data_IF_355521936697
#
_entry.id   IF_355521936697
#
_cell.length_a   1.000
_cell.length_b   1.000
_cell.length_c   1.000
_cell.angle_alpha   90.00
_cell.angle_beta   90.00
_cell.angle_gamma   90.00
#
_symmetry.space_group_name_H-M   'P 1'
#
loop_
_entity.id
_entity.type
_entity.pdbx_description
1 polymer ?
#
# COMPACT_ATOMS: atom_id res chain seq x y z
N UNK A 1 -2.32 -2.43 19.25
CA UNK A 1 -1.78 -2.08 17.78
C UNK A 1 -2.06 -0.53 17.17
N UNK A 2 -0.91 -0.37 17.03
CA UNK A 2 -0.04 0.87 16.46
C UNK A 2 -0.76 1.79 14.82
N UNK A 3 -0.99 2.78 15.12
CA UNK A 3 -1.56 3.18 14.16
C UNK A 3 -0.97 3.01 12.61
N UNK A 4 0.43 2.61 12.79
CA UNK A 4 1.47 2.25 11.76
C UNK A 4 0.51 0.50 11.19
N UNK A 5 0.57 -0.26 12.14
CA UNK A 5 0.54 -1.27 12.34
C UNK A 5 -1.17 -1.25 11.45
N UNK A 6 -2.33 -0.53 11.83
CA UNK A 6 -3.53 -0.69 11.99
C UNK A 6 -3.83 -0.15 10.18
N UNK A 7 -2.75 0.67 9.76
CA UNK A 7 -3.01 1.07 8.54
C UNK A 7 -2.27 0.12 7.41
N UNK A 8 -1.11 -0.39 7.72
CA UNK A 8 -0.37 -1.47 6.92
C UNK A 8 -1.74 -2.77 6.87
N UNK A 9 -1.96 -3.21 7.73
CA UNK A 9 -3.06 -4.30 7.68
C UNK A 9 -4.38 -4.15 7.07
N UNK A 10 -5.31 -2.92 6.65
CA UNK A 10 -5.96 -2.83 6.26
C UNK A 10 -5.82 -2.65 4.66
N UNK A 11 -4.65 -2.29 4.09
CA UNK A 11 -4.36 -2.39 3.22
C UNK A 11 -4.25 -0.93 2.29
N UNK A 12 -3.54 -1.04 1.30
CA UNK A 12 -3.75 0.46 0.59
C UNK A 12 -5.08 0.44 -0.58
N UNK A 13 -5.41 -0.64 -0.81
CA UNK A 13 -6.78 -0.55 -2.02
C UNK A 13 -7.77 -0.22 -0.86
N UNK A 14 -8.35 -0.79 0.14
CA UNK A 14 -8.97 -0.20 0.83
C UNK A 14 -9.02 1.29 1.78
N UNK A 15 -7.93 1.77 1.76
CA UNK A 15 -7.77 3.18 2.20
C UNK A 15 -7.95 4.19 0.89
N UNK A 16 -7.58 3.47 -0.45
CA UNK A 16 -7.88 4.51 -1.08
C UNK A 16 -9.22 4.71 -1.49
N UNK A 17 -9.83 3.96 -1.18
CA UNK A 17 -11.27 4.01 -1.90
C UNK A 17 -12.25 4.57 -0.72
N UNK A 18 -11.38 4.97 0.40
CA UNK A 18 -12.31 5.46 1.80
C UNK A 18 -11.82 7.16 2.16
N UNK A 19 -10.72 7.61 1.34
CA UNK A 19 -10.01 8.68 0.83
C UNK A 19 -8.61 8.75 1.27
N UNK A 20 -8.27 8.00 1.42
CA UNK A 20 -6.62 8.11 0.69
C UNK A 20 -5.93 8.53 -0.39
N UNK A 21 -4.93 9.19 -0.65
CA UNK A 21 -4.54 9.50 -2.04
C UNK A 21 -3.40 8.55 -2.80
N UNK A 22 -3.64 7.57 -4.06
CA UNK A 22 -3.18 7.07 -4.22
C UNK A 22 -1.80 7.81 -5.39
N UNK A 23 -1.04 7.64 -4.78
CA UNK A 23 0.40 7.91 -5.63
C UNK A 23 0.21 7.59 -7.05
N UNK A 24 1.70 7.92 -8.25
CA UNK A 24 1.65 7.43 -9.59
C UNK A 24 1.76 6.30 -9.38
N UNK A 25 0.77 5.67 -10.24
CA UNK A 25 0.21 3.56 -10.60
C UNK A 25 1.69 3.48 -11.32
N UNK A 26 2.75 3.91 -11.51
CA UNK A 26 4.41 3.56 -12.14
C UNK A 26 5.21 3.60 -10.82
N UNK A 27 4.70 3.27 -9.45
CA UNK A 27 5.24 3.23 -8.09
C UNK A 27 5.26 1.74 -7.74
N UNK A 28 5.72 0.96 -7.64
CA UNK A 28 5.91 -0.34 -6.93
C UNK A 28 6.99 -0.66 -6.33
N UNK A 29 6.78 -1.57 -5.31
CA UNK A 29 8.06 -2.43 -4.62
C UNK A 29 8.62 -3.06 -4.97
N UNK A 30 10.15 -2.86 -5.03
CA UNK A 30 11.48 -2.93 -5.81
C UNK A 30 11.35 -4.52 -5.17
N UNK A 31 10.98 -5.15 -4.52
CA UNK A 31 10.74 -6.67 -4.04
C UNK A 31 9.33 -6.86 -3.55
N UNK A 32 8.76 -8.37 -4.22
CA UNK A 32 7.66 -9.00 -3.79
C UNK A 32 7.20 -9.05 -2.01
N UNK A 33 5.84 -8.40 -1.36
CA UNK A 33 5.40 -8.71 -0.06
C UNK A 33 5.95 -7.16 0.92
N UNK A 34 6.83 -6.54 0.10
CA UNK A 34 7.23 -5.24 0.89
C UNK A 34 6.23 -4.27 1.20
N UNK A 35 5.60 -4.15 2.25
CA UNK A 35 4.76 -3.26 2.97
C UNK A 35 4.97 -2.51 4.25
N UNK A 36 4.33 -1.20 4.54
CA UNK A 36 4.90 -0.27 5.43
C UNK A 36 3.53 0.40 5.71
N UNK A 37 3.42 1.10 6.82
CA UNK A 37 3.24 2.51 6.70
C UNK A 37 3.49 3.11 7.79
N UNK A 38 3.93 4.72 7.87
CA UNK A 38 4.61 5.69 8.40
C UNK A 38 4.26 7.07 8.08
N UNK A 39 4.71 7.70 9.27
CA UNK A 39 4.47 9.04 9.09
C UNK A 39 5.42 10.07 7.70
N UNK A 40 5.28 10.60 6.63
CA UNK A 40 6.14 11.22 5.99
C UNK A 40 7.37 12.05 6.36
N UNK A 41 8.18 11.69 5.98
CA UNK A 41 9.41 13.00 6.00
C UNK A 41 9.91 12.72 4.71
N UNK A 42 9.27 14.32 3.70
CA UNK A 42 9.49 14.78 2.62
C UNK A 42 11.05 15.11 2.14
N UNK A 43 11.74 14.56 0.85
CA UNK A 43 12.89 14.57 0.53
C UNK A 43 12.92 15.32 -0.96
N UNK A 44 13.62 16.22 -1.43
CA UNK A 44 13.66 16.88 -2.17
C UNK A 44 15.83 16.61 -2.91
N UNK A 45 15.58 15.44 -3.94
CA UNK A 45 16.93 15.48 -4.65
C UNK A 45 17.06 16.40 -5.52
N UNK A 46 18.15 16.87 -5.68
CA UNK A 46 18.47 17.25 -6.85
C UNK A 46 19.01 16.72 -7.90
N UNK A 47 18.51 17.24 -9.66
CA UNK A 47 18.26 16.35 -10.47
C UNK A 47 20.11 15.35 -10.32
N UNK A 48 19.81 13.89 -10.61
CA UNK A 48 20.94 12.64 -10.22
C UNK A 48 21.56 12.86 -9.17
N UNK A 49 21.40 13.85 -8.03
CA UNK A 49 22.35 13.64 -7.02
C UNK A 49 21.16 13.55 -5.73
N UNK A 50 22.02 12.19 -5.25
CA UNK A 50 21.40 11.99 -3.98
C UNK A 50 21.75 12.45 -2.13
N UNK A 51 22.63 13.71 -2.20
CA UNK A 51 23.08 14.21 -0.80
C UNK A 51 21.82 14.69 0.08
N UNK A 52 20.79 14.81 -0.47
CA UNK A 52 19.76 14.70 0.26
C UNK A 52 19.22 13.83 1.06
N UNK A 53 19.23 12.50 0.45
CA UNK A 53 18.63 11.35 1.04
C UNK A 53 19.34 11.15 2.04
N UNK A 54 21.07 10.95 2.23
CA UNK A 54 21.82 10.46 3.37
C UNK A 54 21.53 11.97 4.36
N UNK A 55 21.33 13.38 4.16
CA UNK A 55 20.97 13.98 4.71
C UNK A 55 19.41 13.62 5.48
N UNK A 56 18.77 13.13 5.17
CA UNK A 56 17.30 12.49 5.58
C UNK A 56 17.18 11.23 6.44
N UNK A 57 18.12 10.43 6.25
CA UNK A 57 18.58 8.90 6.78
C UNK A 57 19.03 9.45 8.47
N UNK A 58 19.72 10.48 8.32
CA UNK A 58 20.44 11.55 9.76
C UNK A 58 19.14 12.01 10.58
N UNK A 59 18.28 12.19 9.68
CA UNK A 59 17.44 13.43 10.29
C UNK A 59 15.78 13.18 10.64
N UNK A 60 15.42 12.25 9.83
CA UNK A 60 14.29 11.82 9.76
C UNK A 60 14.25 11.25 11.55
N UNK A 61 12.64 11.06 12.32
CA UNK A 61 12.75 10.20 13.66
C UNK A 61 12.81 8.77 13.13
N UNK A 62 12.75 8.18 13.86
CA UNK A 62 12.46 6.29 14.01
C UNK A 62 11.28 6.14 13.41
N UNK A 63 10.67 5.41 12.43
CA UNK A 63 9.58 5.07 12.43
C UNK A 63 8.86 5.84 10.97
N UNK A 64 9.37 6.70 10.70
CA UNK A 64 9.05 7.78 9.54
C UNK A 64 9.45 6.86 8.18
N UNK A 65 8.46 6.93 6.81
CA UNK A 65 8.84 7.06 5.85
C UNK A 65 9.55 8.01 4.52
N UNK A 66 10.59 7.68 4.19
CA UNK A 66 11.47 8.81 3.58
C UNK A 66 10.46 9.23 1.74
N UNK A 67 10.20 10.46 1.40
CA UNK A 67 9.16 10.25 0.15
C UNK A 67 10.06 11.12 -0.46
N UNK A 68 10.55 10.95 -1.69
CA UNK A 68 11.32 11.64 -2.35
C UNK A 68 11.33 11.87 -4.16
N UNK A 69 11.22 13.33 -4.35
CA UNK A 69 11.24 13.91 -5.25
C UNK A 69 12.70 14.35 -5.55
N UNK A 70 12.74 13.41 -6.87
CA UNK A 70 14.28 13.25 -7.71
C UNK A 70 14.22 14.78 -9.01
N UNK A 71 13.52 15.65 -9.13
CA UNK A 71 12.88 16.97 -10.04
C UNK A 71 12.89 16.43 -11.41
N UNK A 72 12.33 15.28 -11.77
CA UNK A 72 12.24 14.57 -12.84
C UNK A 72 13.23 13.83 -13.54
N UNK A 73 14.43 13.34 -12.60
CA UNK A 73 15.35 12.88 -13.21
C UNK A 73 15.58 11.26 -12.83
N UNK A 74 14.65 10.55 -13.35
CA UNK A 74 14.40 8.98 -13.05
C UNK A 74 16.00 8.48 -13.44
N UNK A 75 16.63 8.56 -13.97
CA UNK A 75 17.61 7.74 -15.07
C UNK A 75 18.77 7.42 -14.20
N UNK A 76 19.29 7.66 -13.01
CA UNK A 76 19.81 7.43 -11.69
C UNK A 76 19.23 6.30 -10.54
N UNK A 77 20.01 5.64 -10.63
CA UNK A 77 19.90 4.90 -9.29
C UNK A 77 20.00 5.63 -7.72
N UNK A 78 18.68 6.50 -7.08
CA UNK A 78 19.30 6.94 -6.37
C UNK A 78 19.52 6.29 -4.80
N UNK A 79 18.83 5.37 -4.59
CA UNK A 79 18.60 4.36 -3.20
C UNK A 79 19.67 3.04 -4.08
N UNK A 80 20.64 2.73 -3.32
CA UNK A 80 21.31 1.38 -3.60
C UNK A 80 21.64 0.72 -1.78
N UNK A 81 22.33 -0.21 -2.01
CA UNK A 81 22.52 -1.50 -1.14
C UNK A 81 23.14 -0.60 0.27
N UNK A 82 23.37 0.38 0.48
CA UNK A 82 24.68 0.92 0.90
C UNK A 82 23.21 1.86 2.18
N UNK A 83 22.73 2.97 1.43
CA UNK A 83 21.65 4.10 1.89
C UNK A 83 20.29 2.60 2.40
N UNK A 84 20.06 1.60 1.77
CA UNK A 84 19.19 1.10 2.34
C UNK A 84 19.31 0.26 3.48
N UNK A 85 20.82 -0.10 3.64
CA UNK A 85 21.29 -0.75 4.68
C UNK A 85 20.91 0.52 6.35
N UNK A 86 21.51 1.46 5.30
CA UNK A 86 21.54 2.91 6.62
C UNK A 86 20.25 3.12 7.20
N UNK A 87 19.48 3.83 5.90
CA UNK A 87 18.01 4.12 6.12
C UNK A 87 17.32 2.90 7.26
N UNK A 88 17.21 1.42 7.47
CA UNK A 88 17.17 0.35 8.23
C UNK A 88 17.87 0.05 9.29
N UNK A 89 18.66 0.31 9.27
CA UNK A 89 19.62 0.77 10.90
C UNK A 89 19.33 1.75 11.59
N UNK A 90 18.93 3.03 10.88
CA UNK A 90 18.07 3.92 11.39
C UNK A 90 16.70 3.96 11.79
N UNK A 91 15.69 3.08 11.67
CA UNK A 91 14.62 2.36 12.14
C UNK A 91 13.18 3.67 11.18
N UNK A 92 14.13 3.58 9.97
CA UNK A 92 13.39 4.27 8.50
C UNK A 92 12.27 2.89 8.14
N UNK A 93 10.74 3.28 7.93
CA UNK A 93 10.01 2.06 8.01
C UNK A 93 10.13 2.13 6.13
N UNK A 94 10.19 3.01 5.32
CA UNK A 94 10.13 2.65 4.18
C UNK A 94 10.72 3.84 3.47
N UNK A 95 11.06 3.64 2.30
CA UNK A 95 11.12 4.89 1.05
C UNK A 95 10.30 4.55 -0.03
N UNK A 96 9.97 6.09 -0.42
CA UNK A 96 9.12 5.89 -1.79
C UNK A 96 9.84 7.33 -2.29
N UNK A 97 10.05 7.06 -4.01
CA UNK A 97 10.48 7.81 -4.67
C UNK A 97 10.24 7.71 -6.13
N UNK A 98 9.85 9.02 -6.79
CA UNK A 98 9.51 9.09 -8.22
C UNK A 98 10.72 9.06 -8.62
N UNK A 99 11.64 7.51 -8.69
CA UNK A 99 12.68 8.12 -9.30
C UNK A 99 13.11 6.67 -9.62
N UNK A 100 14.68 5.92 -9.85
CA UNK A 100 15.46 4.79 -9.96
C UNK A 100 15.79 4.06 -9.23
N UNK A 101 15.93 2.90 -8.35
CA UNK A 101 16.85 2.70 -7.50
C UNK A 101 17.63 1.66 -8.48
N UNK A 102 18.73 1.23 -7.43
CA UNK A 102 20.01 0.11 -7.80
C UNK A 102 20.01 -0.97 -6.79
N UNK A 103 20.78 -2.08 -7.45
CA UNK A 103 20.97 -3.02 -5.90
C UNK A 103 19.29 -4.19 -5.45
N UNK A 104 18.53 -3.96 -6.10
CA UNK A 104 17.30 -4.56 -5.67
C UNK A 104 17.32 -5.87 -4.97
N UNK A 105 18.27 -6.42 -5.36
CA UNK A 105 18.83 -7.78 -4.91
C UNK A 105 18.64 -7.53 -3.50
N UNK A 106 20.03 -6.69 -2.94
CA UNK A 106 20.36 -6.32 -2.07
C UNK A 106 19.13 -5.65 -0.58
N UNK A 107 18.45 -4.85 -1.50
CA UNK A 107 17.60 -4.22 -1.00
C UNK A 107 16.21 -5.49 -0.39
N UNK A 108 16.06 -6.18 -0.88
CA UNK A 108 15.33 -7.31 -0.99
C UNK A 108 15.96 -8.03 0.64
N UNK A 109 17.41 -8.39 0.49
CA UNK A 109 18.18 -9.16 1.37
C UNK A 109 17.98 -8.72 3.02
N UNK A 110 18.01 -6.82 2.67
CA UNK A 110 17.97 -6.50 4.10
C UNK A 110 16.59 -5.98 4.65
N UNK A 111 15.59 -6.63 4.00
CA UNK A 111 14.36 -6.27 4.02
C UNK A 111 13.67 -4.82 4.29
N UNK A 112 14.37 -3.93 3.70
CA UNK A 112 14.16 -2.45 3.56
C UNK A 112 12.89 -2.08 2.36
N UNK A 113 11.44 -1.85 3.15
CA UNK A 113 10.78 -1.65 1.86
C UNK A 113 11.47 -0.21 0.84
N UNK A 114 11.25 -0.70 -0.64
CA UNK A 114 11.58 0.42 -1.12
C UNK A 114 10.66 0.75 -2.60
N UNK A 115 10.12 1.69 -2.39
CA UNK A 115 8.85 1.99 -4.01
C UNK A 115 9.36 3.04 -4.87
N UNK A 116 9.26 2.62 -5.99
CA UNK A 116 10.41 2.96 -6.58
C UNK A 116 9.38 3.06 -8.20
N UNK A 117 9.72 4.18 -8.98
CA UNK A 117 9.48 4.22 -10.56
C UNK A 117 10.69 3.31 -11.85
N UNK A 118 11.48 2.91 -11.02
CA UNK A 118 12.22 1.67 -11.91
C UNK A 118 13.64 1.02 -11.40
N UNK A 119 14.84 1.23 -12.27
CA UNK A 119 15.81 0.31 -11.54
C UNK A 119 16.91 0.79 -12.65
N UNK A 120 17.52 1.73 -12.40
CA UNK A 120 18.94 1.84 -12.69
C UNK A 120 20.31 1.50 -12.23
N UNK A 121 21.22 1.56 -13.43
CA UNK A 121 22.32 0.79 -12.75
C UNK A 121 23.50 2.10 -13.14
N UNK A 122 22.70 3.02 -13.33
CA UNK A 122 23.53 4.53 -13.14
C UNK A 122 23.84 5.29 -11.82
N UNK A 123 25.00 5.68 -11.46
CA UNK A 123 24.95 6.09 -9.69
C UNK A 123 24.41 7.50 -9.62
N UNK A 124 24.19 7.92 -9.27
CA UNK A 124 23.84 9.29 -8.60
C UNK A 124 25.19 9.77 -7.95
N UNK A 125 25.15 11.48 -8.03
CA UNK A 125 26.24 11.99 -7.40
C UNK A 125 25.60 12.62 -5.82
N UNK A 126 26.74 13.02 -5.56
CA UNK A 126 26.55 13.21 -3.74
C UNK A 126 26.95 14.87 -3.42
N UNK A 127 26.52 15.97 -4.26
CA UNK A 127 27.50 17.26 -4.02
C UNK A 127 26.77 18.41 -4.60
N UNK A 128 25.56 17.63 -4.96
CA UNK A 128 24.53 19.18 -5.57
C UNK A 128 23.35 19.47 -4.57
N UNK A 129 23.27 19.19 -2.97
CA UNK A 129 22.37 19.27 -2.25
C UNK A 129 20.98 18.86 -2.55
N UNK A 130 19.81 19.89 -2.22
CA UNK A 130 18.31 19.64 -2.15
C UNK A 130 17.93 19.94 -0.69
N UNK A 131 16.52 19.25 -0.73
CA UNK A 131 15.43 19.80 0.59
C UNK A 131 15.47 18.71 1.45
N UNK A 132 15.19 18.78 2.44
CA UNK A 132 14.59 18.09 3.70
C UNK A 132 13.63 18.32 4.69
N UNK A 133 12.80 17.75 4.64
CA UNK A 133 11.20 18.30 5.62
C UNK A 133 10.91 19.35 4.88
N UNK A 134 10.65 19.51 3.91
CA UNK A 134 10.37 20.62 3.25
C UNK A 134 9.14 19.84 2.18
N UNK A 135 8.10 21.02 2.49
CA UNK A 135 6.79 20.39 0.82
C UNK A 135 7.24 20.20 -0.06
N UNK A 136 6.93 18.99 -0.61
CA UNK A 136 7.59 18.21 -1.88
C UNK A 136 5.91 18.18 -3.13
N UNK A 137 6.44 17.73 -4.25
CA UNK A 137 5.37 17.54 -4.85
C UNK A 137 5.35 16.35 -5.65
N UNK A 138 4.36 14.97 -5.49
CA UNK A 138 4.54 13.99 -6.24
C UNK A 138 3.66 13.75 -7.40
N UNK A 139 3.91 12.97 -8.00
CA UNK A 139 2.87 12.38 -8.89
C UNK A 139 1.71 11.26 -8.33
N UNK A 140 0.28 11.92 -9.12
CA UNK A 140 -0.38 11.02 -8.44
C UNK A 140 -0.88 10.37 -9.60
N UNK A 141 -1.97 9.11 -9.17
CA UNK A 141 -2.82 8.24 -9.81
C UNK A 141 -3.69 9.08 -10.93
N UNK A 142 -4.12 10.31 -9.91
CA UNK A 142 -4.98 11.25 -10.66
C UNK A 142 -4.52 12.48 -11.59
N UNK A 143 -5.34 13.44 -11.97
CA UNK A 143 -4.65 14.04 -12.95
C UNK A 143 -4.01 15.71 -12.51
N UNK A 144 -4.12 15.87 -11.12
CA UNK A 144 -3.26 17.02 -10.89
C UNK A 144 -2.38 16.03 -8.81
N UNK A 145 -1.26 16.36 -9.30
CA UNK A 145 -0.25 15.93 -8.62
C UNK A 145 -0.41 16.06 -6.99
N UNK A 146 0.35 15.63 -6.05
CA UNK A 146 0.17 15.60 -4.55
C UNK A 146 0.69 16.11 -4.01
N UNK A 147 0.84 16.83 -2.74
CA UNK A 147 2.04 17.68 -1.98
C UNK A 147 1.49 17.00 -0.43
N UNK A 148 2.94 16.36 -0.61
CA UNK A 148 3.72 16.23 0.54
C UNK A 148 4.20 16.40 1.99
N UNK A 149 3.92 16.33 3.21
CA UNK A 149 4.04 17.41 4.09
C UNK A 149 4.65 16.39 5.22
N UNK A 150 5.23 16.92 6.08
CA UNK A 150 5.62 15.86 7.31
C UNK A 150 4.01 15.81 8.33
N UNK A 151 3.76 15.33 8.29
CA UNK A 151 2.92 14.37 9.37
C UNK A 151 2.01 13.85 8.67
N UNK A 152 1.86 13.44 7.05
CA UNK A 152 0.97 13.12 6.35
C UNK A 152 1.63 11.78 6.23
N UNK A 153 0.66 10.73 6.27
CA UNK A 153 0.50 9.04 6.21
C UNK A 153 1.03 8.69 5.05
N UNK A 154 2.11 8.02 4.83
CA UNK A 154 2.16 6.70 3.89
C UNK A 154 1.58 5.14 4.16
N UNK A 155 1.45 4.92 3.42
CA UNK A 155 0.83 3.71 3.16
C UNK A 155 1.89 2.87 1.92
N UNK A 156 2.26 1.54 1.82
CA UNK A 156 2.25 1.16 1.09
C UNK A 156 2.47 -0.61 0.87
N UNK A 157 1.98 -1.29 -0.09
CA UNK A 157 2.26 -2.60 0.39
C UNK A 157 1.93 -3.06 -1.48
N UNK A 158 2.09 -4.35 -1.96
CA UNK A 158 2.13 -4.50 -3.46
C UNK A 158 1.22 -3.83 -4.46
N UNK A 159 -0.04 -3.45 -4.41
CA UNK A 159 -1.22 -3.02 -4.77
C UNK A 159 -0.72 -1.52 -5.32
N UNK A 160 0.45 -0.77 -4.78
CA UNK A 160 1.18 0.61 -4.91
C UNK A 160 1.19 1.81 -3.69
N UNK A 161 1.68 2.69 -3.25
CA UNK A 161 1.43 3.91 -2.42
C UNK A 161 0.54 4.53 -2.23
N UNK A 162 -0.32 4.66 -1.20
CA UNK A 162 -1.18 5.72 -0.70
C UNK A 162 -0.58 6.89 0.27
N UNK A 163 -0.98 7.98 -0.10
CA UNK A 163 -1.28 9.04 0.78
C UNK A 163 -2.25 9.80 1.77
N UNK A 164 -2.15 9.84 2.79
CA UNK A 164 -3.33 9.59 3.58
C UNK A 164 -2.54 11.00 4.75
N UNK A 165 -3.49 12.44 4.26
CA UNK A 165 -3.62 13.59 5.00
C UNK A 165 -3.66 13.73 6.25
N UNK A 166 -2.81 14.07 7.03
CA UNK A 166 -2.52 14.27 8.21
C UNK A 166 -3.75 14.77 9.37
N UNK A 167 -4.47 15.34 8.55
CA UNK A 167 -6.26 15.92 9.21
C UNK A 167 -7.41 15.03 8.89
N UNK A 168 -6.60 13.47 8.41
CA UNK A 168 -7.83 12.46 7.79
C UNK A 168 -7.80 11.41 8.43
N UNK A 169 -6.65 11.16 8.98
CA UNK A 169 -6.26 9.40 9.17
C UNK A 169 -7.27 8.82 9.27
N UNK A 170 -7.77 9.56 10.69
CA UNK A 170 -8.99 8.46 11.18
C UNK A 170 -9.93 8.62 11.13
N UNK A 171 -10.36 9.81 10.32
CA UNK A 171 -11.77 9.70 9.26
C UNK A 171 -11.40 8.47 8.57
N UNK A 172 -10.05 8.34 7.43
CA UNK A 172 -10.65 7.61 6.85
C UNK A 172 -10.14 6.12 7.37
N UNK A 173 -9.50 5.47 8.24
CA UNK A 173 -9.56 4.62 8.96
C UNK A 173 -10.87 3.90 9.45
N UNK A 174 -11.49 5.04 10.29
CA UNK A 174 -13.00 4.81 10.50
C UNK A 174 -14.08 4.25 9.22
N UNK A 175 -14.16 4.93 7.81
CA UNK A 175 -14.23 4.40 6.87
C UNK A 175 -14.07 2.64 6.40
N UNK A 176 -12.74 2.69 6.21
CA UNK A 176 -11.83 1.22 5.73
C UNK A 176 -12.35 0.57 6.53
N UNK A 177 -12.16 0.28 8.03
CA UNK A 177 -13.02 -1.06 8.59
C UNK A 177 -14.26 -0.88 8.75
N UNK A 178 -15.19 0.31 8.36
CA UNK A 178 -16.59 0.01 8.07
C UNK A 178 -16.87 -0.89 6.59
N UNK A 179 -15.74 -0.77 5.30
CA UNK A 179 -15.96 -1.24 4.31
C UNK A 179 -15.56 -2.68 4.22
N UNK A 180 -14.77 -3.19 4.74
CA UNK A 180 -14.05 -4.56 5.10
C UNK A 180 -14.72 -5.58 5.25
N UNK A 181 -16.30 -5.26 6.24
CA UNK A 181 -16.90 -6.23 6.75
C UNK A 181 -17.76 -6.40 5.13
N UNK A 182 -18.04 -5.58 4.67
CA UNK A 182 -19.08 -6.02 3.40
C UNK A 182 -18.15 -6.51 2.52
N UNK A 183 -17.08 -6.25 1.72
CA UNK A 183 -16.30 -6.62 1.46
C UNK A 183 -15.89 -8.37 1.26
N UNK A 184 -16.25 -8.35 2.76
CA UNK A 184 -15.79 -10.42 3.13
C UNK A 184 -17.20 -10.86 2.55
N UNK A 185 -18.51 -10.34 2.55
CA UNK A 185 -19.99 -11.06 2.84
C UNK A 185 -19.88 -11.17 1.40
N UNK A 186 -19.49 -10.20 0.74
CA UNK A 186 -19.43 -10.69 -0.74
C UNK A 186 -18.77 -11.56 -1.14
N UNK A 187 -17.12 -11.40 -0.77
CA UNK A 187 -16.05 -12.65 -1.18
C UNK A 187 -16.99 -14.11 -0.50
N UNK A 188 -17.79 -14.09 0.68
CA UNK A 188 -18.23 -15.25 1.15
C UNK A 188 -19.27 -15.82 0.14
N UNK A 189 -19.78 -14.76 -0.66
CA UNK A 189 -21.23 -15.09 -1.26
C UNK A 189 -20.90 -15.74 -2.28
N UNK A 190 -19.26 -15.11 -3.04
CA UNK A 190 -19.26 -15.41 -4.46
C UNK A 190 -18.65 -16.80 -4.68
N UNK A 191 -18.09 -17.18 -3.32
CA UNK A 191 -17.71 -18.57 -2.75
C UNK A 191 -18.55 -19.76 -2.53
N UNK A 192 -19.73 -19.21 -1.93
CA UNK A 192 -20.99 -19.84 -2.21
C UNK A 192 -21.88 -19.92 -3.57
N UNK A 193 -21.05 -19.23 -4.37
CA UNK A 193 -21.44 -19.15 -6.20
C UNK A 193 -22.91 -18.31 -6.40
N UNK A 194 -22.92 -17.63 -6.03
CA UNK A 194 -23.35 -16.28 -6.70
C UNK A 194 -22.92 -15.32 -7.29
N UNK A 195 -23.94 -14.73 -8.37
CA UNK A 195 -22.85 -14.32 -9.25
C UNK A 195 -22.43 -12.86 -8.74
N UNK A 196 -21.45 -12.25 -9.46
CA UNK A 196 -20.86 -10.71 -9.40
C UNK A 196 -21.82 -9.99 -10.26
N UNK A 197 -22.37 -10.29 -10.81
CA UNK A 197 -23.70 -9.37 -11.79
C UNK A 197 -24.52 -9.39 -10.36
N UNK A 198 -25.04 -10.01 -10.59
CA UNK A 198 -26.20 -9.97 -9.13
C UNK A 198 -25.69 -9.24 -8.08
N UNK A 199 -24.74 -9.40 -7.53
CA UNK A 199 -24.26 -9.07 -5.89
C UNK A 199 -23.45 -7.61 -6.19
N UNK A 200 -23.06 -7.21 -7.24
CA UNK A 200 -22.65 -5.89 -7.22
C UNK A 200 -23.50 -5.50 -8.52
N UNK A 201 -24.75 -5.91 -8.52
CA UNK A 201 -26.02 -4.80 -9.39
C UNK A 201 -25.53 -4.50 -10.80
N UNK A 202 -24.62 -5.07 -11.50
CA UNK A 202 -23.83 -4.66 -12.72
C UNK A 202 -24.88 -5.00 -13.65
N UNK A 203 -24.88 -4.08 -14.75
CA UNK A 203 -25.83 -4.20 -16.28
C UNK A 203 -24.66 -4.83 -17.26
N UNK A 204 -24.73 -6.10 -17.53
CA UNK A 204 -24.36 -6.95 -18.61
C UNK A 204 -24.73 -6.40 -20.07
N UNK A 205 -25.76 -5.48 -20.57
CA UNK A 205 -26.65 -5.50 -21.52
C UNK A 205 -25.71 -3.75 -22.51
N UNK A 206 -24.43 -3.30 -21.50
CA UNK A 206 -23.40 -2.52 -21.79
C UNK A 206 -21.78 -3.22 -22.58
N UNK A 207 -22.13 -4.54 -22.58
CA UNK A 207 -21.14 -5.62 -23.32
C UNK A 207 -21.40 -6.29 -24.07
N UNK A 208 -20.80 -6.08 -25.32
CA UNK A 208 -20.81 -6.66 -26.53
C UNK A 208 -20.38 -8.08 -26.24
N UNK A 209 -21.57 -8.98 -26.55
CA UNK A 209 -21.06 -10.69 -26.62
C UNK A 209 -21.53 -10.95 -25.45
N UNK A 210 -22.06 -10.29 -24.70
CA UNK A 210 -22.90 -10.87 -23.33
C UNK A 210 -24.14 -11.67 -24.37
N UNK A 211 -24.20 -12.60 -24.39
CA UNK A 211 -25.58 -14.13 -24.64
C UNK A 211 -26.19 -14.11 -24.03
N UNK A 212 -26.51 -13.34 -22.48
CA UNK A 212 -27.41 -13.85 -21.63
C UNK A 212 -27.65 -15.03 -20.69
N UNK A 213 -28.09 -15.58 -20.07
CA UNK A 213 -27.92 -16.66 -19.22
C UNK A 213 -28.78 -17.79 -20.08
N UNK A 214 -28.26 -18.20 -20.50
CA UNK A 214 -27.65 -19.55 -21.44
C UNK A 214 -27.93 -20.65 -20.04
N UNK A 215 -29.31 -21.23 -19.73
CA UNK A 215 -29.43 -22.39 -19.02
C UNK A 215 -28.57 -22.86 -17.49
N UNK A 216 -27.48 -21.78 -16.96
CA UNK A 216 -27.26 -22.51 -15.78
C UNK A 216 -28.00 -21.87 -14.37
N UNK A 217 -29.33 -21.17 -14.25
CA UNK A 217 -29.58 -21.17 -13.23
C UNK A 217 -31.22 -22.30 -13.18
N UNK A 218 -31.22 -23.29 -14.13
CA UNK A 218 -31.93 -24.67 -13.43
C UNK A 218 -32.01 -25.54 -12.30
N UNK A 219 -31.04 -25.39 -11.36
CA UNK A 219 -30.92 -25.94 -10.37
C UNK A 219 -30.90 -25.07 -9.01
N UNK A 220 -32.17 -24.04 -9.15
CA UNK A 220 -32.63 -23.10 -7.94
C UNK A 220 -34.19 -23.74 -7.51
N UNK A 221 -34.36 -25.02 -7.73
CA UNK A 221 -35.25 -25.78 -7.22
C UNK A 221 -35.73 -25.60 -5.88
N UNK A 222 -36.93 -24.89 -5.62
CA UNK A 222 -38.14 -24.92 -4.49
C UNK A 222 -37.46 -23.69 -3.26
N UNK A 223 -38.04 -22.75 -2.77
CA UNK A 223 -38.54 -22.40 -1.56
C UNK A 223 -37.64 -21.22 -0.92
N UNK A 224 -38.22 -20.16 -1.65
CA UNK A 224 -37.80 -18.90 -0.09
C UNK A 224 -38.39 -18.01 -0.28
N UNK A 225 -40.35 -17.82 -0.10
CA UNK A 225 -40.43 -16.78 -0.11
C UNK A 225 -40.55 -15.94 0.77
N UNK A 226 -40.28 -14.23 0.48
CA UNK A 226 -39.54 -13.66 1.66
C UNK A 226 -40.60 -13.39 2.68
N UNK A 227 -40.21 -13.37 3.98
CA UNK A 227 -40.83 -13.22 5.25
C UNK A 227 -40.98 -11.56 4.74
N UNK A 228 -42.55 -11.26 5.45
CA UNK A 228 -43.13 -10.06 5.64
C UNK A 228 -42.57 -9.52 7.22
N UNK A 229 -41.76 -8.29 6.97
CA UNK A 229 -41.71 -7.97 8.17
C UNK A 229 -42.24 -7.50 8.82
N UNK A 230 -43.13 -7.74 9.68
CA UNK A 230 -43.04 -7.58 11.08
C UNK A 230 -42.88 -7.64 12.57
N UNK A 231 -42.68 -6.64 13.31
CA UNK A 231 -41.10 -6.23 14.32
C UNK A 231 -41.33 -7.40 15.41
N UNK A 232 -40.80 -6.80 16.58
CA UNK A 232 -40.50 -7.13 17.39
C UNK A 232 -39.14 -8.46 18.08
N UNK A 233 -38.22 -7.76 17.99
CA UNK A 233 -37.86 -7.89 19.65
C UNK A 233 -36.91 -9.21 20.24
N UNK A 234 -35.68 -9.59 20.78
CA UNK A 234 -34.73 -9.76 21.20
C UNK A 234 -34.07 -11.51 21.40
N UNK A 235 -32.94 -11.51 21.40
CA UNK A 235 -32.14 -12.48 22.00
C UNK A 235 -30.63 -12.07 21.73
N UNK A 236 -30.03 -12.30 23.18
CA UNK A 236 -28.47 -12.09 23.17
C UNK A 236 -27.95 -13.67 22.36
N UNK A 237 -26.53 -13.61 22.46
CA UNK A 237 -25.64 -14.43 22.62
C UNK A 237 -24.34 -14.44 21.72
N UNK A 238 -23.77 -13.95 22.29
CA UNK A 238 -21.94 -13.59 22.28
C UNK A 238 -20.83 -15.06 22.10
N UNK A 239 -20.60 -15.29 21.05
CA UNK A 239 -19.22 -16.35 21.13
C UNK A 239 -18.13 -15.83 20.24
N UNK A 240 -16.85 -16.13 20.86
CA UNK A 240 -15.48 -15.09 19.90
C UNK A 240 -14.91 -16.09 18.81
N UNK A 241 -14.40 -14.83 18.26
CA UNK A 241 -13.84 -15.61 17.36
C UNK A 241 -12.35 -15.93 17.22
N UNK A 242 -11.31 -16.93 16.73
CA UNK A 242 -10.95 -17.76 17.25
C UNK A 242 -9.48 -16.64 16.45
N UNK A 243 -8.43 -16.54 16.89
CA UNK A 243 -6.80 -16.09 16.41
C UNK A 243 -6.29 -17.01 15.54
N UNK A 244 -6.20 -16.52 14.24
CA UNK A 244 -5.29 -17.08 13.18
C UNK A 244 -3.98 -16.76 13.97
N UNK A 245 -2.94 -17.39 14.61
CA UNK A 245 -0.97 -16.97 13.91
C UNK A 245 -0.31 -16.89 12.43
N UNK A 246 0.58 -16.27 12.21
CA UNK A 246 0.88 -16.43 11.19
C UNK A 246 2.22 -17.63 11.14
N UNK A 247 2.82 -18.35 9.84
CA UNK A 247 3.72 -19.57 9.56
C UNK A 247 5.15 -19.13 10.39
N UNK A 248 5.68 -20.14 10.60
CA UNK A 248 6.94 -20.42 11.14
C UNK A 248 8.05 -20.07 10.03
N UNK A 249 8.81 -19.00 9.80
CA UNK A 249 10.03 -19.41 8.95
C UNK A 249 11.04 -19.85 9.45
N UNK A 250 11.89 -21.51 8.86
CA UNK A 250 13.13 -22.00 9.09
C UNK A 250 14.22 -21.25 8.69
N UNK A 251 14.57 -20.72 9.23
CA UNK A 251 16.22 -20.66 8.25
C UNK A 251 16.79 -21.91 8.41
N UNK A 252 17.79 -22.16 7.14
CA UNK A 252 18.76 -22.64 6.81
C UNK A 252 20.04 -22.02 6.93
N UNK A 253 20.99 -21.95 8.44
CA UNK A 253 22.33 -21.86 8.56
C UNK A 253 22.99 -22.71 7.39
N UNK A 254 23.47 -21.41 6.81
CA UNK A 254 24.63 -22.36 5.94
C UNK A 254 25.82 -21.56 6.34
N UNK A 255 27.01 -22.45 7.05
CA UNK A 255 28.18 -22.05 7.67
C UNK A 255 28.97 -21.74 6.46
N UNK A 256 29.75 -20.52 6.49
CA UNK A 256 30.81 -20.35 5.55
C UNK A 256 32.28 -21.42 6.40
N UNK A 257 32.88 -22.20 6.05
CA UNK A 257 33.90 -22.57 6.68
C UNK A 257 35.18 -22.28 5.26
N UNK A 258 35.98 -22.01 6.19
CA UNK A 258 37.44 -21.60 5.58
C UNK A 258 37.79 -20.25 4.36
#
# INVERSE_FOLDING_TARGET
MTLAETLSAVGTVALARCGGRPLGAHLFSVWPGAAFAASAFPVRCAPGDNLALHVAVEQAPPGSALVVDVAGEAEYGYVDEILAVAAHTRGIEGIVLDGCVRDIAAIARCAMPVFSSGVSVREAGHHAGGSVGQMITMSAAGPLPLQVRRGDWIAADDDGVVLLPRGQVSSIIGKTVASLSHEQELIDAVHAGQSTLDLLGLDPSQVSGWEGDGEHHSRRGAGARAPRRDGTARGEGHTPLRSCSPPHTSVGERRYGE
#
